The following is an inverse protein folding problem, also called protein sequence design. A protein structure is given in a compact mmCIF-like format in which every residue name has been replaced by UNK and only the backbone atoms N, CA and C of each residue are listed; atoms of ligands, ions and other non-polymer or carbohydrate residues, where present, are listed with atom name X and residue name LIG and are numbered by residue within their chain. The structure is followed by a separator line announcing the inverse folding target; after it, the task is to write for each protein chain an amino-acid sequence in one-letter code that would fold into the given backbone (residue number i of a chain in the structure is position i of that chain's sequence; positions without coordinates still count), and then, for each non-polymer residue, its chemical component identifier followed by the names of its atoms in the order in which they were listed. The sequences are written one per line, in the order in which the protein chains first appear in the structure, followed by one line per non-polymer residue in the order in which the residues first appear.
data_IF_740958093438
#
_entry.id   IF_740958093438
#
_cell.length_a   1.000
_cell.length_b   1.000
_cell.length_c   1.000
_cell.angle_alpha   90.00
_cell.angle_beta   90.00
_cell.angle_gamma   90.00
#
_symmetry.space_group_name_H-M   'P 1'
#
loop_
_entity.id
_entity.type
_entity.pdbx_description
1 polymer ?
#
# COMPACT_ATOMS: atom_id res chain seq x y z
N UNK A 1 14.18 -19.45 -57.12
CA UNK A 1 12.89 -18.46 -57.78
C UNK A 1 11.84 -18.54 -56.22
N UNK A 2 12.68 -17.75 -55.24
CA UNK A 2 11.49 -16.22 -54.64
C UNK A 2 10.60 -17.08 -54.40
N UNK A 3 10.68 -16.56 -52.73
CA UNK A 3 11.02 -15.93 -51.67
C UNK A 3 9.34 -15.38 -51.61
N UNK A 4 8.13 -16.62 -51.32
CA UNK A 4 6.97 -16.04 -50.92
C UNK A 4 7.05 -16.37 -49.64
N UNK A 5 6.77 -14.99 -48.47
CA UNK A 5 6.49 -14.62 -47.62
C UNK A 5 7.69 -13.38 -47.37
N UNK A 6 6.94 -12.02 -48.05
CA UNK A 6 7.41 -11.24 -47.03
C UNK A 6 7.41 -10.47 -45.77
N UNK A 7 7.31 -9.11 -45.73
CA UNK A 7 6.74 -8.51 -44.67
C UNK A 7 5.40 -9.10 -43.30
N UNK A 8 4.59 -10.06 -44.46
CA UNK A 8 3.40 -10.78 -43.99
C UNK A 8 3.60 -11.83 -42.45
N UNK A 9 5.09 -12.20 -43.18
CA UNK A 9 5.52 -13.17 -42.18
C UNK A 9 6.12 -12.67 -40.67
N UNK A 10 6.33 -11.24 -40.17
CA UNK A 10 6.60 -10.57 -39.73
C UNK A 10 5.26 -9.80 -38.49
N UNK A 11 4.31 -10.30 -38.84
CA UNK A 11 3.27 -9.48 -37.98
C UNK A 11 2.92 -10.80 -36.92
N UNK A 12 2.92 -9.99 -35.72
CA UNK A 12 2.84 -11.38 -34.59
C UNK A 12 1.19 -11.96 -34.30
N UNK A 13 1.14 -12.76 -34.88
CA UNK A 13 -0.54 -13.20 -34.75
C UNK A 13 -1.17 -13.37 -33.53
N UNK A 14 -2.54 -12.26 -33.71
CA UNK A 14 -2.89 -12.22 -32.39
C UNK A 14 -3.61 -13.64 -31.26
N UNK A 15 -2.88 -14.18 -30.75
CA UNK A 15 -3.08 -15.40 -29.81
C UNK A 15 -3.80 -14.85 -28.90
N UNK A 16 -5.50 -14.87 -29.42
CA UNK A 16 -6.34 -14.99 -28.50
C UNK A 16 -6.54 -16.49 -28.26
N UNK A 17 -7.60 -16.60 -26.41
CA UNK A 17 -7.92 -17.44 -25.96
C UNK A 17 -8.68 -18.41 -27.40
N UNK A 18 -8.45 -19.69 -27.93
CA UNK A 18 -8.49 -20.32 -29.11
C UNK A 18 -10.10 -21.21 -28.29
N UNK A 19 -11.06 -20.80 -27.29
CA UNK A 19 -12.12 -21.76 -26.95
C UNK A 19 -12.51 -20.64 -25.95
N UNK A 20 -13.91 -20.23 -26.21
CA UNK A 20 -15.41 -19.68 -25.42
C UNK A 20 -14.76 -20.14 -24.04
N UNK A 21 -14.54 -19.23 -22.86
CA UNK A 21 -14.48 -19.40 -21.51
C UNK A 21 -15.64 -20.11 -20.80
N UNK A 22 -15.13 -21.31 -20.01
CA UNK A 22 -15.93 -21.93 -19.08
C UNK A 22 -16.72 -21.60 -18.36
N UNK A 23 -15.81 -20.24 -17.37
CA UNK A 23 -16.54 -18.95 -16.83
C UNK A 23 -17.00 -17.82 -17.48
N UNK A 24 -18.50 -18.41 -18.20
CA UNK A 24 -19.45 -17.15 -18.04
C UNK A 24 -19.85 -16.45 -16.75
N UNK A 25 -20.09 -15.25 -16.97
CA UNK A 25 -20.97 -14.32 -16.14
C UNK A 25 -21.99 -15.54 -15.39
N UNK A 26 -22.97 -16.13 -16.32
CA UNK A 26 -23.37 -16.71 -15.46
C UNK A 26 -22.94 -18.00 -14.59
N UNK A 27 -22.33 -18.39 -15.43
CA UNK A 27 -21.53 -19.66 -14.12
C UNK A 27 -20.92 -19.46 -12.93
N UNK A 28 -20.21 -18.06 -13.01
CA UNK A 28 -19.43 -17.11 -12.19
C UNK A 28 -20.56 -16.66 -10.67
N UNK A 29 -22.00 -16.42 -11.41
CA UNK A 29 -22.98 -15.65 -10.39
C UNK A 29 -23.40 -17.46 -9.64
N UNK A 30 -23.50 -17.90 -10.63
CA UNK A 30 -24.07 -19.59 -10.15
C UNK A 30 -22.91 -20.31 -9.05
N UNK A 31 -22.37 -19.90 -8.74
CA UNK A 31 -21.15 -20.22 -8.26
C UNK A 31 -20.63 -19.87 -7.39
N UNK A 32 -21.17 -18.29 -6.80
CA UNK A 32 -21.44 -17.50 -6.06
C UNK A 32 -22.35 -17.87 -4.66
N UNK A 33 -23.48 -17.96 -5.47
CA UNK A 33 -24.58 -18.76 -5.14
C UNK A 33 -24.20 -19.65 -3.90
N UNK A 34 -24.08 -20.89 -4.82
CA UNK A 34 -23.63 -22.23 -4.26
C UNK A 34 -22.81 -21.94 -2.60
N UNK A 35 -21.54 -21.13 -3.01
CA UNK A 35 -20.40 -20.77 -2.17
C UNK A 35 -21.19 -20.18 -1.07
N UNK A 36 -22.58 -19.14 -0.84
CA UNK A 36 -23.05 -17.90 0.12
C UNK A 36 -23.96 -19.19 0.88
N UNK A 37 -24.50 -20.31 0.02
CA UNK A 37 -24.95 -21.63 0.98
C UNK A 37 -24.55 -22.56 1.74
N UNK A 38 -23.02 -22.02 2.19
CA UNK A 38 -22.13 -22.75 3.06
C UNK A 38 -21.35 -24.14 2.39
N UNK A 39 -21.60 -24.09 1.06
CA UNK A 39 -21.12 -25.53 0.38
C UNK A 39 -19.28 -25.30 0.03
N UNK A 40 -18.82 -26.38 0.43
CA UNK A 40 -17.26 -26.63 0.44
C UNK A 40 -16.85 -26.48 -1.52
N UNK A 41 -16.01 -25.82 -1.45
CA UNK A 41 -15.50 -25.18 -3.18
C UNK A 41 -15.65 -26.53 -3.68
N UNK A 42 -15.24 -27.43 -3.29
CA UNK A 42 -15.09 -29.10 -4.32
C UNK A 42 -16.68 -29.52 -4.67
N UNK A 43 -17.43 -29.16 -3.85
CA UNK A 43 -18.88 -29.36 -3.44
C UNK A 43 -19.55 -28.47 -4.67
N UNK A 44 -19.39 -27.89 -4.78
CA UNK A 44 -19.93 -26.07 -5.62
C UNK A 44 -19.13 -26.78 -6.99
N UNK A 45 -17.75 -27.15 -7.07
CA UNK A 45 -17.24 -27.63 -8.30
C UNK A 45 -17.79 -28.97 -8.81
N UNK A 46 -18.55 -30.11 -8.23
CA UNK A 46 -19.04 -30.72 -8.47
C UNK A 46 -20.52 -30.45 -9.10
N UNK A 47 -21.23 -29.75 -8.37
CA UNK A 47 -22.32 -29.67 -8.92
C UNK A 47 -22.82 -28.37 -10.20
N UNK A 48 -21.72 -27.76 -10.44
CA UNK A 48 -21.58 -27.03 -11.69
C UNK A 48 -20.77 -27.65 -12.47
N UNK A 49 -19.76 -28.54 -12.71
CA UNK A 49 -19.13 -29.77 -13.49
C UNK A 49 -17.91 -28.84 -13.61
N UNK A 50 -17.49 -28.23 -12.98
CA UNK A 50 -16.05 -27.68 -12.79
C UNK A 50 -15.02 -27.83 -11.84
N UNK A 51 -14.09 -27.84 -12.06
CA UNK A 51 -12.41 -27.85 -11.30
C UNK A 51 -12.43 -26.95 -9.76
N UNK A 52 -12.20 -27.25 -8.90
CA UNK A 52 -12.34 -26.84 -7.56
C UNK A 52 -11.04 -25.44 -7.72
N UNK A 53 -10.15 -25.74 -8.58
CA UNK A 53 -9.48 -24.05 -9.37
C UNK A 53 -10.69 -23.29 -9.82
N UNK A 54 -11.69 -23.84 -10.96
CA UNK A 54 -11.98 -22.77 -11.39
C UNK A 54 -13.26 -21.70 -10.63
N UNK A 55 -13.69 -22.40 -9.70
CA UNK A 55 -14.67 -21.99 -8.42
C UNK A 55 -13.91 -20.77 -7.66
N UNK A 56 -12.58 -21.57 -7.65
CA UNK A 56 -11.67 -20.65 -6.54
C UNK A 56 -11.17 -19.05 -7.59
N UNK A 57 -11.09 -19.23 -9.01
CA UNK A 57 -11.03 -18.51 -9.66
C UNK A 57 -11.88 -17.50 -9.58
N UNK A 58 -13.09 -18.42 -9.90
CA UNK A 58 -14.98 -17.63 -10.08
C UNK A 58 -15.23 -16.49 -9.12
N UNK A 59 -15.07 -16.87 -7.48
CA UNK A 59 -14.85 -16.18 -6.42
C UNK A 59 -13.78 -15.07 -6.71
N UNK A 60 -13.00 -15.24 -6.77
CA UNK A 60 -11.62 -14.04 -7.18
C UNK A 60 -12.54 -13.16 -7.67
N UNK A 61 -12.98 -13.12 -9.13
CA UNK A 61 -13.21 -12.33 -10.47
C UNK A 61 -14.38 -11.78 -9.57
N UNK A 62 -15.56 -12.62 -9.13
CA UNK A 62 -16.70 -11.88 -8.23
C UNK A 62 -16.43 -10.79 -7.25
N UNK A 63 -14.93 -11.36 -6.75
CA UNK A 63 -15.36 -10.23 -5.44
C UNK A 63 -14.35 -9.18 -5.83
N UNK A 64 -13.48 -9.29 -7.15
CA UNK A 64 -13.08 -7.57 -7.61
C UNK A 64 -14.04 -7.43 -8.41
N UNK A 65 -15.15 -7.91 -9.07
CA UNK A 65 -16.34 -7.44 -9.56
C UNK A 65 -17.11 -6.29 -8.29
N UNK A 66 -17.43 -7.35 -7.17
CA UNK A 66 -17.91 -6.69 -5.89
C UNK A 66 -17.43 -5.29 -5.62
N UNK A 67 -16.07 -5.07 -5.44
CA UNK A 67 -15.46 -3.87 -4.82
C UNK A 67 -15.43 -2.76 -5.80
N UNK A 68 -16.00 -3.40 -7.30
CA UNK A 68 -16.02 -1.80 -8.41
C UNK A 68 -17.20 -1.42 -8.63
N UNK A 69 -18.21 -2.57 -8.51
CA UNK A 69 -19.73 -2.10 -8.14
C UNK A 69 -20.02 -0.94 -6.80
N UNK A 70 -19.41 -1.59 -5.76
CA UNK A 70 -19.74 -0.84 -4.41
C UNK A 70 -18.96 0.52 -4.41
N UNK A 71 -17.90 0.88 -5.24
CA UNK A 71 -17.32 1.85 -5.63
C UNK A 71 -18.24 3.01 -6.42
N UNK A 72 -18.64 2.28 -7.34
CA UNK A 72 -19.64 2.75 -8.36
C UNK A 72 -21.01 3.26 -7.50
N UNK A 73 -21.68 2.67 -6.85
CA UNK A 73 -22.84 2.56 -6.08
C UNK A 73 -22.83 4.19 -4.94
N UNK A 74 -21.40 4.18 -4.29
CA UNK A 74 -21.36 5.15 -3.65
C UNK A 74 -21.44 6.35 -4.73
N UNK A 75 -20.90 5.93 -5.82
CA UNK A 75 -20.93 7.39 -6.22
C UNK A 75 -21.97 7.72 -6.69
N UNK A 76 -23.33 7.03 -6.74
CA UNK A 76 -24.55 7.53 -7.19
C UNK A 76 -26.04 7.08 -5.90
N UNK A 77 -25.42 7.03 -4.53
CA UNK A 77 -26.37 7.16 -3.77
C UNK A 77 -25.83 8.46 -3.03
N UNK A 78 -26.46 9.36 -2.63
CA UNK A 78 -26.36 10.58 -2.18
C UNK A 78 -26.26 10.15 -0.76
N UNK A 79 -25.27 11.17 -0.06
CA UNK A 79 -24.79 10.74 1.23
C UNK A 79 -26.22 11.36 2.22
N UNK A 80 -26.49 10.31 3.31
CA UNK A 80 -27.22 11.40 4.45
C UNK A 80 -26.59 12.87 4.68
N UNK A 81 -27.47 13.61 4.72
CA UNK A 81 -27.31 15.31 5.25
C UNK A 81 -26.52 15.18 5.75
N UNK A 82 -25.14 15.45 5.48
CA UNK A 82 -23.62 15.81 6.03
C UNK A 82 -23.96 17.44 6.58
N UNK A 83 -23.62 17.16 8.45
CA UNK A 83 -23.44 18.43 9.18
C UNK A 83 -22.59 19.36 7.96
N UNK A 84 -23.36 20.47 7.59
CA UNK A 84 -22.86 21.48 6.49
C UNK A 84 -21.07 21.13 6.88
N UNK A 85 -20.53 20.78 6.06
CA UNK A 85 -19.04 21.12 6.13
C UNK A 85 -18.85 22.76 5.79
N UNK A 86 -18.69 23.85 6.64
CA UNK A 86 -17.75 24.67 6.04
C UNK A 86 -17.11 24.95 5.00
N UNK A 87 -17.59 26.11 3.97
CA UNK A 87 -16.59 25.32 3.10
C UNK A 87 -15.40 25.74 3.04
N UNK A 88 -14.90 24.74 2.48
CA UNK A 88 -13.38 24.29 2.78
C UNK A 88 -12.89 25.12 1.26
N UNK A 89 -12.26 26.16 1.56
CA UNK A 89 -11.39 26.20 0.19
C UNK A 89 -11.53 25.80 -0.62
N UNK A 90 -11.55 25.26 -2.25
CA UNK A 90 -11.02 24.96 -2.84
C UNK A 90 -9.93 25.24 -3.46
N UNK A 91 -9.05 25.30 -2.76
CA UNK A 91 -7.31 25.14 -2.69
C UNK A 91 -7.35 23.89 -2.99
N UNK A 92 -7.37 23.13 -4.05
CA UNK A 92 -6.94 21.90 -4.63
C UNK A 92 -5.69 22.51 -4.11
N UNK A 93 -4.36 22.36 -3.11
CA UNK A 93 -3.23 22.40 -3.27
C UNK A 93 -2.37 21.34 -4.05
N UNK A 94 -1.95 21.53 -5.00
CA UNK A 94 -1.33 21.08 -5.63
C UNK A 94 -0.43 20.05 -5.20
N UNK A 95 -0.52 19.13 -4.54
CA UNK A 95 0.52 18.65 -4.15
C UNK A 95 1.41 17.98 -4.70
N UNK A 96 2.76 17.63 -4.60
CA UNK A 96 3.44 17.26 -5.46
C UNK A 96 3.85 15.19 -5.06
N UNK A 97 3.87 15.04 -6.24
CA UNK A 97 3.49 13.66 -6.24
C UNK A 97 4.43 12.85 -5.31
N UNK A 98 5.68 13.41 -5.63
CA UNK A 98 6.71 12.58 -4.85
C UNK A 98 8.00 13.92 -4.94
N UNK A 99 7.78 14.91 -3.75
CA UNK A 99 8.24 15.93 -3.36
C UNK A 99 10.28 15.35 -3.03
N UNK A 100 10.66 15.82 -3.58
CA UNK A 100 12.51 16.11 -3.51
C UNK A 100 12.42 16.35 -1.88
N UNK A 101 13.14 15.39 -1.36
CA UNK A 101 13.65 15.51 0.51
C UNK A 101 14.62 16.98 0.18
N UNK A 102 14.06 18.18 1.40
CA UNK A 102 15.33 19.13 1.27
C UNK A 102 16.20 18.36 1.59
N UNK A 103 17.56 19.42 1.29
CA UNK A 103 18.98 19.11 2.16
C UNK A 103 18.32 19.62 3.71
N UNK A 104 19.08 18.42 4.29
CA UNK A 104 19.30 18.62 5.89
C UNK A 104 20.59 18.80 6.53
N UNK A 105 21.28 19.79 5.65
CA UNK A 105 23.07 19.95 5.06
C UNK A 105 23.56 20.86 7.15
N UNK A 106 22.40 21.30 7.60
CA UNK A 106 22.75 21.84 8.78
C UNK A 106 23.11 21.09 10.00
N UNK A 107 21.39 20.31 10.06
CA UNK A 107 21.91 19.46 10.92
C UNK A 107 22.66 18.16 10.82
N UNK A 108 23.40 18.08 9.43
CA UNK A 108 23.99 16.71 9.49
C UNK A 108 25.60 17.56 9.77
N UNK A 109 25.98 19.16 9.48
CA UNK A 109 27.15 19.61 9.84
C UNK A 109 27.21 19.96 11.20
N UNK A 110 26.03 19.70 12.10
CA UNK A 110 26.17 20.04 13.81
C UNK A 110 25.99 18.07 14.50
N UNK A 111 25.83 17.62 13.80
CA UNK A 111 25.87 15.71 13.77
C UNK A 111 26.81 15.47 14.60
N UNK A 112 26.88 15.00 15.78
CA UNK A 112 27.76 14.86 17.26
C UNK A 112 27.42 15.85 17.71
N UNK A 113 27.03 17.03 17.78
CA UNK A 113 26.77 17.70 18.52
C UNK A 113 25.23 18.44 19.41
N UNK A 114 23.84 17.63 18.33
CA UNK A 114 22.81 16.99 18.91
C UNK A 114 22.55 15.94 19.50
N UNK A 115 21.31 16.08 20.19
CA UNK A 115 20.92 14.73 20.72
C UNK A 115 19.93 13.79 19.64
N UNK A 116 19.56 14.48 18.80
CA UNK A 116 18.67 14.19 17.55
C UNK A 116 18.23 15.12 16.74
N UNK A 117 18.14 15.05 15.43
CA UNK A 117 17.73 15.99 14.39
C UNK A 117 15.87 16.13 14.69
N UNK A 118 15.12 16.58 14.70
CA UNK A 118 13.90 17.06 14.76
C UNK A 118 13.50 16.07 13.30
N UNK A 119 11.86 15.84 13.33
CA UNK A 119 11.86 15.07 11.94
C UNK A 119 10.97 16.26 11.10
N UNK A 120 11.40 16.34 9.98
CA UNK A 120 10.62 17.42 9.12
C UNK A 120 9.56 16.81 7.90
N UNK A 121 8.71 16.95 7.87
CA UNK A 121 7.97 16.45 6.90
C UNK A 121 7.07 17.21 5.80
N UNK A 122 7.48 17.16 4.69
CA UNK A 122 7.16 17.48 3.35
C UNK A 122 5.42 16.96 2.80
N UNK A 123 4.89 18.17 2.63
CA UNK A 123 3.49 17.40 1.55
C UNK A 123 3.87 17.22 0.30
N UNK A 124 2.76 15.46 0.08
CA UNK A 124 2.85 14.86 -0.28
C UNK A 124 1.45 13.91 -1.10
N UNK A 125 1.64 13.88 -2.60
CA UNK A 125 0.32 13.53 -2.46
C UNK A 125 0.26 11.76 -2.51
N UNK A 126 1.52 11.07 -2.29
CA UNK A 126 1.32 9.89 -2.45
C UNK A 126 2.74 9.23 -2.05
N UNK A 127 2.41 8.52 -0.80
CA UNK A 127 3.04 7.45 0.04
C UNK A 127 2.63 6.23 0.20
N UNK A 128 3.84 5.36 0.27
CA UNK A 128 3.35 4.32 -0.36
C UNK A 128 3.12 3.63 1.54
N UNK A 129 4.07 3.83 2.28
CA UNK A 129 3.75 3.91 3.54
C UNK A 129 2.58 4.72 4.85
N UNK A 130 2.21 5.52 3.94
CA UNK A 130 1.72 6.62 4.53
C UNK A 130 0.80 6.23 5.91
N UNK A 131 -0.03 4.89 5.44
CA UNK A 131 -0.95 4.19 6.81
C UNK A 131 -0.26 4.12 7.90
N UNK A 132 0.73 3.74 8.00
CA UNK A 132 2.04 4.15 9.32
C UNK A 132 1.53 4.91 10.23
N UNK A 133 1.41 6.03 10.10
CA UNK A 133 1.10 7.17 10.87
C UNK A 133 -0.39 6.92 11.46
N UNK A 134 -1.20 5.75 11.23
CA UNK A 134 -2.29 4.97 12.20
C UNK A 134 -1.97 4.90 13.00
N UNK A 135 -0.96 4.51 13.29
CA UNK A 135 -0.13 3.71 14.56
C UNK A 135 0.19 4.70 15.71
N UNK A 136 0.61 6.16 15.53
CA UNK A 136 1.02 6.72 16.18
C UNK A 136 0.33 6.80 17.68
N UNK A 137 -1.51 7.12 17.29
CA UNK A 137 -2.08 7.29 18.91
C UNK A 137 -2.19 6.37 19.78
N UNK A 138 -2.30 4.85 19.54
CA UNK A 138 -1.86 3.74 19.97
C UNK A 138 -0.68 3.38 20.49
N UNK A 139 0.42 4.03 19.71
CA UNK A 139 2.25 3.82 20.12
C UNK A 139 2.30 4.68 21.01
N UNK A 140 1.43 5.72 21.00
CA UNK A 140 1.67 7.30 22.38
C UNK A 140 0.86 6.58 22.92
N UNK A 141 -0.29 5.68 23.47
CA UNK A 141 -0.82 5.26 24.79
C UNK A 141 -0.27 3.68 25.37
N UNK A 142 0.99 3.47 24.77
CA UNK A 142 2.23 2.29 25.10
C UNK A 142 3.15 3.28 26.13
N UNK A 143 2.84 4.51 26.16
CA UNK A 143 4.11 5.52 26.94
C UNK A 143 5.59 4.32 25.95
N UNK A 144 5.80 3.69 25.15
CA UNK A 144 6.60 3.29 24.77
C UNK A 144 7.89 4.27 24.96
N UNK A 145 8.15 5.63 24.37
CA UNK A 145 9.32 6.55 24.05
C UNK A 145 9.74 6.99 25.73
N UNK A 146 8.46 7.44 26.46
CA UNK A 146 8.65 8.22 27.59
C UNK A 146 9.48 6.66 29.18
N UNK A 147 9.04 5.49 28.62
CA UNK A 147 9.84 5.03 29.30
C UNK A 147 11.04 4.40 28.85
N UNK A 148 11.19 4.18 27.80
CA UNK A 148 13.01 3.82 27.16
C UNK A 148 13.97 5.52 27.01
N UNK A 149 13.12 6.21 27.22
CA UNK A 149 13.82 7.66 27.76
C UNK A 149 14.27 7.63 29.49
N UNK A 150 13.18 7.25 29.79
CA UNK A 150 13.36 6.43 31.44
C UNK A 150 14.53 5.73 31.95
N UNK A 151 14.58 4.57 30.98
CA UNK A 151 15.51 3.29 31.22
C UNK A 151 16.97 3.79 30.46
N UNK A 152 16.91 4.70 29.37
CA UNK A 152 17.74 4.23 28.22
C UNK A 152 18.83 5.74 28.29
N UNK A 153 18.11 6.75 29.03
CA UNK A 153 18.21 8.03 28.72
C UNK A 153 18.53 8.37 27.26
N UNK A 154 19.54 8.74 26.45
CA UNK A 154 19.45 9.35 25.52
C UNK A 154 20.79 8.33 24.45
N UNK A 155 20.66 8.68 23.49
CA UNK A 155 21.92 7.81 22.58
C UNK A 155 23.24 9.15 22.62
N UNK A 156 23.93 8.87 22.45
CA UNK A 156 25.05 9.57 21.97
C UNK A 156 24.62 10.57 20.59
N UNK A 157 24.99 12.07 21.15
CA UNK A 157 24.74 12.79 19.92
C UNK A 157 25.01 12.39 18.29
N UNK A 158 24.14 12.63 17.91
CA UNK A 158 23.91 12.30 16.60
C UNK A 158 22.90 12.97 15.51
N UNK A 159 22.29 12.70 14.44
CA UNK A 159 21.69 12.96 13.82
C UNK A 159 20.39 12.38 14.02
N UNK A 160 20.25 10.93 14.52
CA UNK A 160 19.17 10.37 15.08
C UNK A 160 19.05 10.05 16.48
N UNK A 161 18.42 10.63 17.38
CA UNK A 161 18.04 10.27 18.78
C UNK A 161 17.21 9.04 19.20
N UNK A 162 17.64 8.58 20.01
CA UNK A 162 16.59 7.20 20.68
C UNK A 162 15.52 6.73 20.03
N UNK A 163 14.53 8.56 19.70
CA UNK A 163 13.06 8.44 19.90
C UNK A 163 12.90 8.11 18.58
N UNK A 164 13.33 8.88 17.17
CA UNK A 164 14.15 8.96 16.09
C UNK A 164 14.44 6.82 15.73
N UNK A 165 15.30 6.36 16.32
CA UNK A 165 15.35 4.93 16.28
C UNK A 165 14.33 3.94 16.43
N UNK A 166 13.65 4.19 17.22
CA UNK A 166 12.50 3.46 18.29
C UNK A 166 11.46 3.44 17.49
N UNK A 167 10.67 4.46 17.07
CA UNK A 167 9.83 5.01 16.27
C UNK A 167 9.80 4.42 14.86
N UNK A 168 11.28 4.46 14.16
CA UNK A 168 11.61 3.68 12.85
C UNK A 168 11.62 2.31 13.54
N UNK A 169 11.75 1.79 14.17
CA UNK A 169 11.75 -0.14 14.18
C UNK A 169 10.63 -0.70 14.46
N UNK A 170 9.64 -0.10 15.02
CA UNK A 170 8.19 -0.11 15.75
C UNK A 170 7.55 -0.04 14.04
N UNK A 171 7.73 1.14 13.74
CA UNK A 171 6.47 1.27 12.00
C UNK A 171 7.24 -0.05 10.95
N UNK A 172 8.41 -0.24 11.43
CA UNK A 172 9.12 -1.42 10.36
C UNK A 172 8.16 -2.28 10.98
N UNK A 173 8.25 -2.78 12.12
CA UNK A 173 7.81 -4.46 12.59
C UNK A 173 6.47 -4.22 12.03
N UNK A 174 5.68 -2.93 12.59
CA UNK A 174 4.13 -2.63 12.39
C UNK A 174 4.23 -3.33 10.12
N UNK A 175 5.23 -2.50 9.58
CA UNK A 175 4.94 -3.61 8.31
C UNK A 175 5.47 -4.85 7.71
N UNK A 176 5.55 -5.40 9.16
CA UNK A 176 6.29 -6.64 8.44
C UNK A 176 7.59 -7.47 8.91
N UNK A 177 8.41 -6.82 8.87
CA UNK A 177 9.89 -6.08 9.25
C UNK A 177 10.16 -6.33 10.58
N UNK A 178 10.23 -7.33 11.31
CA UNK A 178 10.47 -7.00 13.00
C UNK A 178 12.12 -7.34 12.76
N UNK A 179 12.28 -7.91 12.52
CA UNK A 179 14.21 -8.51 12.29
C UNK A 179 14.72 -7.05 11.83
N UNK A 180 15.49 -6.58 12.31
CA UNK A 180 16.62 -6.04 11.81
C UNK A 180 16.88 -6.48 10.22
N UNK A 181 17.36 -7.34 9.68
CA UNK A 181 17.74 -7.62 8.50
C UNK A 181 16.70 -7.22 7.17
N UNK A 182 15.45 -7.42 7.73
CA UNK A 182 14.22 -6.94 6.97
C UNK A 182 14.47 -5.29 6.63
N UNK A 183 14.89 -4.57 7.36
CA UNK A 183 15.23 -3.27 7.14
C UNK A 183 15.48 -3.05 5.29
N UNK A 184 15.96 -3.85 4.97
CA UNK A 184 16.51 -3.70 3.94
C UNK A 184 15.45 -3.98 2.96
N UNK A 185 14.39 -4.42 3.10
CA UNK A 185 12.97 -4.92 2.21
C UNK A 185 12.18 -3.45 1.88
N UNK A 186 12.74 -2.00 2.62
CA UNK A 186 12.12 -0.94 2.78
C UNK A 186 12.89 0.12 1.59
N UNK A 187 12.52 0.83 0.40
CA UNK A 187 12.84 1.63 0.26
C UNK A 187 13.48 3.00 1.18
N UNK A 188 14.89 3.26 1.29
CA UNK A 188 14.84 4.20 2.19
C UNK A 188 14.43 5.70 1.71
N UNK A 189 14.21 5.66 0.48
CA UNK A 189 13.54 7.25 0.22
C UNK A 189 12.78 7.09 0.49
N UNK A 190 11.47 5.99 0.05
CA UNK A 190 10.38 5.81 0.37
C UNK A 190 9.87 6.05 1.91
N UNK A 191 10.72 5.27 2.85
CA UNK A 191 10.66 5.26 4.19
C UNK A 191 11.24 7.10 4.52
N UNK A 192 12.18 7.06 4.54
CA UNK A 192 12.63 8.68 4.76
C UNK A 192 11.55 9.85 4.46
N UNK A 193 10.78 9.82 3.81
CA UNK A 193 9.93 10.25 2.98
C UNK A 193 8.53 10.47 4.15
N UNK A 194 8.12 9.38 4.38
CA UNK A 194 7.21 8.66 5.72
C UNK A 194 7.35 8.79 7.06
N UNK A 195 8.80 8.55 7.46
CA UNK A 195 9.46 9.04 8.66
C UNK A 195 10.16 9.98 9.31
N UNK A 196 10.02 10.70 7.88
CA UNK A 196 11.10 12.41 7.98
C UNK A 196 12.42 11.88 8.25
N UNK A 197 12.85 10.81 8.28
CA UNK A 197 14.24 10.54 8.14
C UNK A 197 15.19 11.33 7.11
N UNK A 198 16.83 11.19 6.96
CA UNK A 198 17.24 12.19 6.37
C UNK A 198 17.82 10.98 5.18
N UNK A 199 17.33 10.65 3.97
CA UNK A 199 18.03 10.25 3.34
C UNK A 199 17.53 11.07 1.86
N UNK A 200 19.12 11.69 1.16
CA UNK A 200 19.67 10.88 0.22
C UNK A 200 21.28 11.21 0.11
N UNK A 201 21.81 10.46 -0.48
CA UNK A 201 22.76 10.73 -1.17
C UNK A 201 23.31 9.05 -2.33
N UNK A 202 22.88 9.38 -3.59
CA UNK A 202 24.14 8.63 -4.25
C UNK A 202 25.58 9.35 -4.60
#
# INVERSE_FOLDING_TARGET
MLAEGGIVALVPEKKGPKKASRLTDTVITRIVELHSSGLSQQAVGNAVGVSEFSVRRALKIAAEQATTDAAEIAATAGLPEALEPAPVPAQLFELPLVPAPAPRTAERAAAGLLEGAAPVFFPSAHGRHAGLFLAFPALESTGLLACAKDVYGSLPNGFYGLETILIDSVLRALAGAARAEGATRFDPEELGRVLALDRPRK
#
